data_IF_644135640694
#
_entry.id   IF_644135640694
#
_cell.length_a   1.000
_cell.length_b   1.000
_cell.length_c   1.000
_cell.angle_alpha   90.00
_cell.angle_beta   90.00
_cell.angle_gamma   90.00
#
_symmetry.space_group_name_H-M   'P 1'
#
loop_
_entity.id
_entity.type
_entity.pdbx_description
1 polymer ?
#
# COMPACT_ATOMS: atom_id res chain seq x y z
N UNK A 1 7.73 22.69 45.40
CA UNK A 1 7.02 22.88 44.21
C UNK A 1 8.06 23.41 42.95
N UNK A 2 9.35 23.83 42.94
CA UNK A 2 9.85 24.20 41.75
C UNK A 2 11.05 22.78 41.67
N UNK A 3 10.64 21.66 42.90
CA UNK A 3 11.52 20.60 41.92
C UNK A 3 10.65 19.65 40.93
N UNK A 4 9.21 19.89 41.32
CA UNK A 4 8.45 19.10 40.54
C UNK A 4 8.23 19.83 39.13
N UNK A 5 8.14 20.95 38.97
CA UNK A 5 8.53 21.87 37.38
C UNK A 5 9.70 20.92 36.80
N UNK A 6 10.78 21.03 37.82
CA UNK A 6 12.40 20.95 37.07
C UNK A 6 11.77 19.46 36.31
N UNK A 7 11.49 18.66 37.25
CA UNK A 7 11.41 17.48 37.02
C UNK A 7 10.42 17.05 35.79
N UNK A 8 9.36 17.48 35.53
CA UNK A 8 8.33 17.63 34.25
C UNK A 8 9.16 18.68 32.74
N UNK A 9 10.19 19.68 32.90
CA UNK A 9 10.40 19.84 32.24
C UNK A 9 12.26 19.06 31.24
N UNK A 10 12.72 18.11 32.45
CA UNK A 10 13.46 17.43 32.03
C UNK A 10 12.82 15.99 31.29
N UNK A 11 12.29 15.96 31.68
CA UNK A 11 10.94 14.83 31.12
C UNK A 11 10.56 15.03 30.21
N UNK A 12 9.75 16.12 29.74
CA UNK A 12 9.66 16.67 28.60
C UNK A 12 10.84 16.69 27.45
N UNK A 13 11.90 17.27 27.74
CA UNK A 13 13.29 17.51 27.35
C UNK A 13 13.62 16.16 26.74
N UNK A 14 13.80 14.83 27.47
CA UNK A 14 13.88 13.60 26.97
C UNK A 14 12.64 13.25 26.11
N UNK A 15 11.58 13.42 26.48
CA UNK A 15 10.51 12.89 25.45
C UNK A 15 10.48 13.57 23.89
N UNK A 16 10.94 14.81 23.96
CA UNK A 16 11.30 15.43 22.58
C UNK A 16 12.18 15.12 21.71
N UNK A 17 13.44 14.88 22.77
CA UNK A 17 14.65 13.80 22.19
C UNK A 17 14.49 12.25 21.56
N UNK A 18 14.05 11.86 22.07
CA UNK A 18 13.47 10.56 21.89
C UNK A 18 12.61 10.89 20.14
N UNK A 19 11.29 11.86 20.46
CA UNK A 19 10.56 12.05 19.10
C UNK A 19 11.89 12.23 18.04
N UNK A 20 12.45 13.32 18.41
CA UNK A 20 13.69 13.63 17.25
C UNK A 20 14.64 12.19 16.70
N UNK A 21 14.72 11.36 17.61
CA UNK A 21 15.33 10.50 17.21
C UNK A 21 14.62 9.61 16.73
N UNK A 22 13.45 9.23 17.12
CA UNK A 22 12.41 8.50 16.62
C UNK A 22 12.11 8.83 14.88
N UNK A 23 12.06 9.95 14.76
CA UNK A 23 11.72 10.96 13.44
C UNK A 23 13.29 11.03 12.22
N UNK A 24 14.32 10.90 13.03
CA UNK A 24 16.04 10.67 12.03
C UNK A 24 15.58 9.68 11.60
N UNK A 25 15.54 8.36 12.44
CA UNK A 25 15.29 7.07 12.01
C UNK A 25 14.19 6.56 11.16
N UNK A 26 13.04 7.13 11.05
CA UNK A 26 12.11 6.84 10.22
C UNK A 26 12.53 7.77 9.01
N UNK A 27 13.24 8.68 8.63
CA UNK A 27 13.65 9.55 7.50
C UNK A 27 14.90 8.30 7.45
N UNK A 28 15.77 7.95 8.08
CA UNK A 28 17.43 6.83 7.43
C UNK A 28 16.15 5.36 6.65
N UNK A 29 15.26 5.09 7.48
CA UNK A 29 14.31 3.63 7.06
C UNK A 29 13.44 4.24 5.55
N UNK A 30 13.02 5.73 6.05
CA UNK A 30 12.15 5.59 4.64
C UNK A 30 12.81 6.58 3.03
N UNK A 31 14.07 6.28 3.43
CA UNK A 31 14.75 7.21 2.10
C UNK A 31 14.78 6.44 0.87
N UNK A 32 14.74 4.40 0.98
CA UNK A 32 15.14 3.45 0.29
C UNK A 32 13.53 3.24 -0.83
N UNK A 33 13.51 3.11 -1.66
CA UNK A 33 11.71 2.70 -2.34
C UNK A 33 11.10 1.90 -1.81
N UNK A 34 10.00 1.15 -1.49
CA UNK A 34 9.68 0.13 -1.25
C UNK A 34 8.51 0.05 -0.92
N UNK A 35 7.44 -1.21 -0.43
CA UNK A 35 6.18 -1.09 0.49
C UNK A 35 7.17 -0.75 1.64
N UNK A 36 6.01 -0.37 2.55
CA UNK A 36 6.03 -0.30 4.07
C UNK A 36 5.31 -0.65 4.81
N UNK A 37 3.48 -0.98 4.24
CA UNK A 37 2.32 -1.39 5.14
C UNK A 37 1.48 -1.49 3.97
N UNK A 38 0.91 -2.60 3.89
CA UNK A 38 -0.35 -2.89 3.42
C UNK A 38 -1.93 -2.63 4.12
N UNK A 39 -2.83 -2.78 4.09
CA UNK A 39 -3.69 -2.63 4.86
C UNK A 39 -4.08 -3.61 6.11
N UNK A 40 -4.25 -3.19 7.51
CA UNK A 40 -4.28 -3.92 8.45
C UNK A 40 -5.45 -4.40 8.34
N UNK A 41 -5.10 -6.00 7.61
CA UNK A 41 -6.20 -7.29 8.09
C UNK A 41 -5.99 -8.28 9.71
N UNK A 42 -4.89 -8.32 10.34
CA UNK A 42 -4.37 -8.82 11.65
C UNK A 42 -3.68 -8.49 12.06
N UNK A 43 -4.23 -8.38 13.42
CA UNK A 43 -3.52 -8.07 14.34
C UNK A 43 -3.09 -9.59 15.71
N UNK A 44 -2.36 -9.17 16.35
CA UNK A 44 -1.77 -10.49 17.25
C UNK A 44 -1.31 -9.26 19.07
N UNK A 45 -0.85 -10.03 20.05
CA UNK A 45 -0.40 -9.64 20.84
C UNK A 45 0.62 -9.25 21.26
N UNK A 46 1.51 -8.96 20.24
CA UNK A 46 2.53 -8.58 19.66
C UNK A 46 2.62 -8.18 18.11
N UNK A 47 3.47 -6.86 18.55
CA UNK A 47 3.74 -6.00 16.99
C UNK A 47 3.69 -7.08 15.89
N UNK A 48 4.96 -7.89 15.83
CA UNK A 48 5.53 -8.44 14.83
C UNK A 48 4.28 -9.83 14.29
N UNK A 49 3.80 -10.02 14.58
CA UNK A 49 1.75 -10.81 14.88
C UNK A 49 1.09 -9.78 14.06
N UNK A 50 1.23 -8.90 13.55
CA UNK A 50 0.52 -7.67 12.97
C UNK A 50 1.04 -8.05 11.45
N UNK A 51 -0.39 -7.52 10.26
CA UNK A 51 0.20 -7.50 8.87
C UNK A 51 1.09 -6.37 8.38
N UNK A 52 2.50 -6.53 7.59
CA UNK A 52 3.22 -5.45 7.20
C UNK A 52 2.91 -5.35 5.94
N UNK A 53 4.24 -5.54 4.89
CA UNK A 53 3.96 -5.14 3.39
C UNK A 53 2.75 -6.74 2.76
N UNK A 54 3.07 -7.72 3.49
CA UNK A 54 2.25 -8.77 2.95
C UNK A 54 1.37 -9.57 4.45
N UNK A 55 0.61 -10.15 3.87
CA UNK A 55 -0.62 -10.87 4.87
C UNK A 55 -0.69 -12.10 4.25
N UNK A 56 -1.74 -12.91 3.78
CA UNK A 56 -2.34 -14.03 2.66
C UNK A 56 -1.59 -13.68 1.33
N UNK A 57 -1.33 -12.38 1.29
CA UNK A 57 -1.13 -11.73 -0.35
C UNK A 57 -0.11 -10.36 0.06
N UNK A 58 0.68 -10.59 -1.30
CA UNK A 58 1.62 -9.40 -1.17
C UNK A 58 1.18 -8.19 -2.07
N UNK A 59 1.42 -7.00 -0.98
CA UNK A 59 1.21 -5.66 -1.96
C UNK A 59 -0.39 -5.50 -1.77
N UNK A 60 -1.06 -6.51 -1.15
CA UNK A 60 -2.73 -6.75 -1.18
C UNK A 60 -3.29 -6.64 -2.58
N UNK A 61 -2.25 -7.58 -3.52
CA UNK A 61 -3.28 -7.58 -4.51
C UNK A 61 -4.11 -9.16 -4.51
N UNK A 62 -5.09 -8.85 -4.90
CA UNK A 62 -6.15 -10.05 -4.98
C UNK A 62 -7.22 -10.32 -6.11
N UNK A 63 -7.83 -11.43 -6.41
CA UNK A 63 -8.40 -11.58 -6.83
C UNK A 63 -10.29 -10.67 -6.93
N UNK A 64 -10.96 -10.12 -7.69
CA UNK A 64 -12.20 -9.85 -7.50
C UNK A 64 -13.39 -11.08 -8.89
N UNK A 65 -13.51 -12.38 -8.01
CA UNK A 65 -14.44 -13.36 -8.85
C UNK A 65 -15.64 -12.63 -9.13
N UNK A 66 -16.47 -11.80 -8.47
CA UNK A 66 -17.24 -10.89 -9.10
C UNK A 66 -16.89 -10.05 -9.98
N UNK A 67 -15.87 -9.64 -10.52
CA UNK A 67 -15.74 -8.77 -11.68
C UNK A 67 -14.89 -9.10 -12.79
N UNK A 68 -15.37 -9.38 -14.00
CA UNK A 68 -14.55 -9.96 -14.99
C UNK A 68 -13.39 -9.43 -15.40
N UNK A 69 -11.79 -9.77 -15.66
CA UNK A 69 -10.91 -9.06 -16.06
C UNK A 69 -10.40 -7.88 -14.88
N UNK A 70 -11.16 -7.78 -13.66
CA UNK A 70 -10.33 -6.78 -12.60
C UNK A 70 -9.21 -7.43 -11.41
N UNK A 71 -8.21 -7.22 -11.58
CA UNK A 71 -7.32 -7.67 -10.55
C UNK A 71 -7.26 -6.14 -9.59
N UNK A 72 -7.91 -7.02 -8.19
CA UNK A 72 -8.00 -6.14 -6.68
C UNK A 72 -6.62 -5.60 -5.62
N UNK A 73 -6.50 -4.58 -5.84
CA UNK A 73 -5.65 -4.13 -4.88
C UNK A 73 -6.15 -3.12 -3.83
N UNK A 74 -5.82 -3.61 -2.49
CA UNK A 74 -6.14 -3.25 -1.35
C UNK A 74 -4.92 -1.85 -1.27
N UNK A 75 -5.43 -0.95 -0.09
CA UNK A 75 -4.59 -0.02 0.11
C UNK A 75 -3.23 -0.37 0.80
N UNK A 76 -2.01 0.24 0.34
CA UNK A 76 -0.85 0.19 0.57
C UNK A 76 0.06 1.85 0.75
N UNK A 77 0.95 2.14 1.26
CA UNK A 77 2.29 2.45 1.64
C UNK A 77 3.01 2.49 1.60
N UNK A 78 3.73 2.81 0.26
CA UNK A 78 5.05 2.67 -0.69
C UNK A 78 5.71 3.97 -0.52
N UNK A 79 7.10 3.64 -0.43
CA UNK A 79 7.88 4.69 -0.67
C UNK A 79 8.28 5.17 -2.09
N UNK A 80 8.20 6.04 -2.97
CA UNK A 80 8.97 6.19 -3.89
C UNK A 80 9.40 7.57 -4.53
N UNK A 81 11.00 7.21 -4.84
CA UNK A 81 11.68 8.22 -4.84
C UNK A 81 11.90 9.11 -3.49
N UNK A 82 11.96 8.47 -1.57
CA UNK A 82 11.81 9.09 -0.80
C UNK A 82 10.67 9.77 -0.61
N UNK A 83 9.35 9.90 -1.29
CA UNK A 83 8.06 10.29 -1.11
C UNK A 83 7.24 9.14 -0.79
N UNK A 84 6.54 9.58 0.08
CA UNK A 84 5.57 8.38 1.06
C UNK A 84 4.00 8.54 0.13
N UNK A 85 3.57 7.79 -0.35
CA UNK A 85 2.07 7.29 -0.74
C UNK A 85 1.41 6.43 0.07
N UNK A 86 0.52 6.73 0.47
CA UNK A 86 -0.72 5.89 0.81
C UNK A 86 -1.65 6.05 -0.34
N UNK A 87 -2.30 4.69 -0.46
CA UNK A 87 -3.24 4.83 -2.04
C UNK A 87 -4.46 4.27 -1.06
N UNK A 88 -5.99 4.20 -2.11
CA UNK A 88 -7.52 3.94 -1.43
C UNK A 88 -6.90 2.16 -2.30
N UNK A 89 -8.08 1.58 -1.78
CA UNK A 89 -8.76 0.76 -2.44
C UNK A 89 -8.64 1.08 -4.30
N UNK A 90 -7.79 0.07 -4.73
CA UNK A 90 -7.89 0.75 -5.97
C UNK A 90 -7.37 -0.86 -6.63
N UNK A 91 -8.68 -0.83 -7.58
CA UNK A 91 -9.03 -1.79 -8.12
C UNK A 91 -8.49 -1.49 -9.88
N UNK A 92 -7.91 -2.28 -10.45
CA UNK A 92 -7.14 -2.13 -11.85
C UNK A 92 -8.25 -3.22 -12.86
N UNK A 93 -9.08 -2.76 -13.40
CA UNK A 93 -9.47 -3.58 -14.85
C UNK A 93 -8.51 -2.99 -15.82
N UNK A 94 -8.23 -4.27 -16.76
CA UNK A 94 -7.33 -4.44 -17.80
C UNK A 94 -8.17 -3.90 -19.19
N UNK A 95 -7.76 -2.78 -19.77
CA UNK A 95 -8.68 -2.57 -20.87
C UNK A 95 -7.54 -1.95 -21.63
N UNK A 96 -7.87 -2.10 -23.31
CA UNK A 96 -7.32 -1.52 -24.36
C UNK A 96 -7.77 -0.29 -24.93
N UNK A 97 -6.34 0.68 -25.76
CA UNK A 97 -6.97 1.70 -26.57
C UNK A 97 -8.35 1.10 -26.96
N UNK A 98 -9.38 1.97 -27.35
CA UNK A 98 -10.29 1.89 -28.47
C UNK A 98 -9.74 1.82 -30.15
N UNK A 99 -9.84 0.93 -30.73
CA UNK A 99 -9.92 0.98 -32.06
C UNK A 99 -10.72 1.91 -33.15
N UNK A 100 -12.13 1.98 -32.22
CA UNK A 100 -12.82 3.04 -33.06
C UNK A 100 -13.04 4.46 -32.63
N UNK A 101 -13.17 4.60 -31.68
CA UNK A 101 -13.03 6.06 -30.99
C UNK A 101 -11.75 6.67 -31.23
N UNK A 102 -11.74 8.06 -31.78
CA UNK A 102 -10.71 9.04 -31.49
C UNK A 102 -10.65 9.69 -30.62
N UNK A 103 -11.72 9.48 -29.20
CA UNK A 103 -11.29 10.54 -28.74
C UNK A 103 -10.59 9.81 -27.19
N UNK A 104 -9.85 11.08 -26.91
CA UNK A 104 -8.66 10.95 -25.78
C UNK A 104 -9.09 10.12 -24.43
N UNK A 105 -8.50 9.36 -24.24
CA UNK A 105 -8.30 8.22 -23.07
C UNK A 105 -9.50 7.39 -23.21
N UNK A 106 -10.59 7.01 -24.92
CA UNK A 106 -11.49 6.11 -25.09
C UNK A 106 -10.83 4.17 -25.06
N UNK A 107 -11.26 3.96 -24.23
CA UNK A 107 -10.77 2.05 -24.18
C UNK A 107 -11.58 1.25 -23.90
N UNK A 108 -11.65 0.30 -24.82
CA UNK A 108 -12.60 -0.56 -25.29
C UNK A 108 -12.18 -2.18 -24.18
N UNK A 109 -12.45 -3.42 -23.85
CA UNK A 109 -12.48 -5.03 -23.33
C UNK A 109 -11.09 -5.46 -23.75
N UNK A 110 -10.22 -6.18 -23.58
CA UNK A 110 -9.44 -7.06 -24.35
C UNK A 110 -10.54 -8.23 -24.51
N UNK A 111 -10.26 -8.55 -25.96
CA UNK A 111 -10.82 -9.70 -26.37
C UNK A 111 -9.61 -11.10 -25.76
N UNK A 112 -11.05 -11.84 -25.48
CA UNK A 112 -10.01 -13.27 -25.19
C UNK A 112 -9.60 -13.79 -26.12
N UNK A 113 -8.23 -14.40 -26.66
CA UNK A 113 -7.73 -15.37 -27.77
C UNK A 113 -8.86 -16.06 -27.79
N UNK A 114 -8.93 -16.75 -29.10
CA UNK A 114 -9.94 -17.60 -29.25
C UNK A 114 -9.57 -19.11 -28.62
N UNK A 115 -10.54 -19.85 -28.48
CA UNK A 115 -10.68 -21.56 -27.90
C UNK A 115 -9.92 -21.73 -28.97
N UNK A 116 -8.07 -23.02 -28.66
CA UNK A 116 -8.14 -23.77 -29.41
C UNK A 116 -8.78 -24.80 -29.88
N UNK A 117 -9.04 -25.13 -31.01
CA UNK A 117 -9.83 -26.37 -31.64
C UNK A 117 -9.94 -27.46 -31.28
N UNK A 118 -8.82 -27.66 -30.19
CA UNK A 118 -8.47 -29.15 -29.95
C UNK A 118 -9.11 -29.33 -28.28
N UNK A 119 -9.86 -28.17 -28.07
CA UNK A 119 -10.04 -27.96 -26.53
C UNK A 119 -11.84 -27.76 -26.97
N UNK A 120 -12.54 -27.48 -28.04
CA UNK A 120 -14.04 -27.10 -27.98
C UNK A 120 -14.28 -28.55 -28.52
N UNK A 121 -15.55 -28.43 -27.28
CA UNK A 121 -16.58 -29.77 -26.93
C UNK A 121 -17.61 -30.02 -28.27
#
# INVERSE_FOLDING_TARGET
>A
MQNAQKNVIVSLARQVSQQQLYVEELARSSGDSGLKLIRLSRTGSKPYFSTSFTDNRVASIHEHSNYRGTVGMGELIAVLNGVEFRTRHNDYKMRMPSRTSKQYGATEDIPYPEVPPEVRF
#
